data_IF_504857765610
#
_entry.id   IF_504857765610
#
_cell.length_a   1.000
_cell.length_b   1.000
_cell.length_c   1.000
_cell.angle_alpha   90.00
_cell.angle_beta   90.00
_cell.angle_gamma   90.00
#
_symmetry.space_group_name_H-M   'P 1'
#
loop_
_entity.id
_entity.type
_entity.pdbx_description
1 polymer ?
#
# COMPACT_ATOMS: atom_id res chain seq x y z
N UNK A 1 -6.70 14.29 -37.65
CA UNK A 1 -6.46 13.17 -36.17
C UNK A 1 -7.40 11.94 -37.06
N UNK A 2 -8.78 12.22 -37.35
CA UNK A 2 -9.42 11.09 -38.13
C UNK A 2 -8.52 10.11 -38.89
N UNK A 3 -8.01 10.77 -39.99
CA UNK A 3 -7.03 9.91 -40.99
C UNK A 3 -5.59 9.44 -40.12
N UNK A 4 -5.08 9.89 -38.70
CA UNK A 4 -4.25 9.39 -38.20
C UNK A 4 -4.59 7.78 -37.20
N UNK A 5 -5.90 8.51 -36.51
CA UNK A 5 -6.08 6.79 -35.70
C UNK A 5 -6.67 6.12 -36.65
N UNK A 6 -7.42 6.15 -38.32
CA UNK A 6 -7.58 4.70 -39.63
C UNK A 6 -6.18 4.43 -39.69
N UNK A 7 -5.25 5.11 -39.60
CA UNK A 7 -4.37 4.60 -40.46
C UNK A 7 -3.81 3.61 -39.10
N UNK A 8 -3.75 3.84 -37.77
CA UNK A 8 -3.49 2.98 -36.27
C UNK A 8 -4.06 1.81 -36.42
N UNK A 9 -5.86 1.93 -36.54
CA UNK A 9 -6.39 1.13 -35.96
C UNK A 9 -5.87 0.01 -36.14
N UNK A 10 -5.52 -0.33 -37.85
CA UNK A 10 -5.28 -2.09 -38.63
C UNK A 10 -4.32 -2.28 -37.17
N UNK A 11 -3.67 -1.52 -36.92
CA UNK A 11 -2.60 -2.14 -36.34
C UNK A 11 -2.91 -2.74 -34.51
N UNK A 12 -3.71 -2.09 -34.27
CA UNK A 12 -4.31 -1.88 -32.76
C UNK A 12 -5.28 -3.16 -32.09
N UNK A 13 -3.88 -4.45 -32.95
CA UNK A 13 -4.19 -5.90 -32.40
C UNK A 13 -3.34 -6.71 -31.73
N UNK A 14 -4.16 -7.40 -30.40
CA UNK A 14 -3.11 -7.98 -29.34
C UNK A 14 -3.13 -9.42 -30.07
N UNK A 15 -1.71 -10.28 -30.64
CA UNK A 15 -2.11 -11.51 -31.35
C UNK A 15 -2.77 -12.37 -29.99
N UNK A 16 -2.83 -13.43 -30.75
CA UNK A 16 -3.99 -14.45 -29.96
C UNK A 16 -3.02 -15.83 -30.06
N UNK A 17 -2.06 -16.29 -30.65
CA UNK A 17 -1.73 -17.42 -30.87
C UNK A 17 0.27 -17.05 -31.14
N UNK A 18 0.93 -18.41 -31.10
CA UNK A 18 2.10 -18.08 -32.35
C UNK A 18 2.12 -17.85 -33.55
N UNK A 19 1.00 -18.26 -33.83
CA UNK A 19 0.91 -18.11 -35.37
C UNK A 19 0.41 -16.49 -35.92
N UNK A 20 -0.40 -16.27 -34.72
CA UNK A 20 -0.97 -14.66 -34.39
C UNK A 20 0.51 -13.61 -34.39
N UNK A 21 1.09 -14.19 -33.88
CA UNK A 21 2.46 -13.17 -33.35
C UNK A 21 3.36 -13.52 -34.70
N UNK A 22 3.46 -14.49 -35.23
CA UNK A 22 4.44 -14.93 -36.37
C UNK A 22 3.58 -14.11 -37.68
N UNK A 23 2.71 -13.93 -37.94
CA UNK A 23 1.61 -12.87 -38.69
C UNK A 23 2.34 -11.20 -38.41
N UNK A 24 2.22 -11.06 -37.22
CA UNK A 24 2.41 -9.43 -36.69
C UNK A 24 3.97 -9.35 -37.27
N UNK A 25 5.03 -10.27 -36.37
CA UNK A 25 6.52 -10.37 -37.14
C UNK A 25 6.59 -10.23 -38.23
N UNK A 26 5.77 -10.59 -39.34
CA UNK A 26 6.07 -10.47 -40.73
C UNK A 26 5.14 -9.48 -41.02
N UNK A 27 4.51 -8.32 -40.48
CA UNK A 27 4.17 -7.07 -40.53
C UNK A 27 5.43 -5.96 -40.19
N UNK A 28 6.49 -6.48 -39.47
CA UNK A 28 7.38 -6.19 -38.69
C UNK A 28 7.72 -5.42 -37.83
N UNK A 29 6.23 -5.85 -36.95
CA UNK A 29 6.02 -4.79 -35.27
C UNK A 29 6.40 -6.28 -34.66
N UNK A 30 6.51 -5.84 -33.41
CA UNK A 30 6.84 -6.68 -32.20
C UNK A 30 5.79 -6.23 -30.85
N UNK A 31 5.09 -7.13 -30.37
CA UNK A 31 3.95 -6.86 -29.23
C UNK A 31 4.85 -5.55 -28.41
N UNK A 32 6.17 -5.32 -27.94
CA UNK A 32 6.14 -4.21 -27.71
C UNK A 32 5.85 -2.98 -28.30
N UNK A 33 6.44 -2.52 -29.61
CA UNK A 33 5.80 -1.73 -30.56
C UNK A 33 4.84 -1.62 -30.68
N UNK A 34 3.88 -2.51 -30.50
CA UNK A 34 2.44 -2.60 -30.45
C UNK A 34 1.98 -1.78 -29.65
N UNK A 35 2.75 -1.90 -28.34
CA UNK A 35 1.62 -1.27 -27.08
C UNK A 35 2.31 0.25 -26.98
N UNK A 36 3.24 0.81 -27.85
CA UNK A 36 3.87 2.51 -28.04
C UNK A 36 2.78 2.78 -28.94
N UNK A 37 2.02 1.88 -29.69
CA UNK A 37 0.75 2.20 -30.63
C UNK A 37 -0.30 2.65 -29.87
N UNK A 38 -0.72 1.49 -29.12
CA UNK A 38 -1.75 1.73 -28.06
C UNK A 38 -1.53 3.06 -27.15
N UNK A 39 -0.72 2.69 -26.60
CA UNK A 39 0.11 4.13 -25.73
C UNK A 39 -0.22 5.62 -26.54
N UNK A 40 -0.11 5.48 -27.54
CA UNK A 40 0.44 6.93 -28.34
C UNK A 40 -1.20 7.16 -28.76
N UNK A 41 -2.02 5.77 -29.12
CA UNK A 41 -3.37 6.41 -29.46
C UNK A 41 -4.13 6.95 -28.37
N UNK A 42 -4.21 6.00 -27.05
CA UNK A 42 -4.72 6.80 -26.09
C UNK A 42 -4.11 8.29 -25.75
N UNK A 43 -2.98 8.27 -26.01
CA UNK A 43 -2.56 10.13 -25.75
C UNK A 43 -3.14 11.33 -26.44
N UNK A 44 -3.11 10.65 -28.10
CA UNK A 44 -3.93 11.08 -29.21
C UNK A 44 -5.19 11.75 -28.82
N UNK A 45 -6.37 10.23 -28.29
CA UNK A 45 -7.25 10.34 -28.24
C UNK A 45 -7.65 11.61 -26.39
N UNK A 46 -6.57 11.46 -25.51
CA UNK A 46 -6.92 11.53 -24.46
C UNK A 46 -6.50 13.10 -24.19
N UNK A 47 -5.91 13.55 -25.28
CA UNK A 47 -5.43 14.95 -25.56
C UNK A 47 -6.92 16.02 -26.08
N UNK A 48 -7.25 15.40 -27.26
CA UNK A 48 -8.42 16.25 -27.66
C UNK A 48 -9.00 17.46 -27.09
N UNK A 49 -9.38 18.47 -27.61
CA UNK A 49 -9.96 19.52 -27.04
C UNK A 49 -11.42 19.33 -26.65
N UNK A 50 -12.26 20.37 -25.62
CA UNK A 50 -13.25 19.37 -25.02
C UNK A 50 -14.35 19.99 -26.20
N UNK A 51 -13.96 20.45 -26.66
CA UNK A 51 -14.97 21.02 -28.08
C UNK A 51 -15.63 19.71 -28.74
N UNK A 52 -14.37 18.56 -29.05
CA UNK A 52 -14.33 17.17 -29.64
C UNK A 52 -14.68 16.10 -28.22
N UNK A 53 -15.62 16.66 -27.68
CA UNK A 53 -15.20 15.70 -26.31
C UNK A 53 -16.62 13.96 -26.66
N UNK A 54 -17.23 14.75 -27.90
CA UNK A 54 -18.27 13.77 -28.33
C UNK A 54 -17.71 12.76 -28.87
N UNK A 55 -16.38 12.97 -29.99
CA UNK A 55 -15.84 12.26 -31.12
C UNK A 55 -14.64 11.73 -30.14
N UNK A 56 -13.76 12.44 -29.07
CA UNK A 56 -13.04 11.67 -27.93
C UNK A 56 -13.95 10.57 -27.60
N UNK A 57 -14.98 10.44 -27.52
CA UNK A 57 -15.35 9.39 -27.18
C UNK A 57 -15.92 8.04 -27.70
N UNK A 58 -16.67 8.53 -28.83
CA UNK A 58 -16.35 7.75 -30.25
C UNK A 58 -14.75 7.10 -30.65
N UNK A 59 -13.96 7.46 -30.27
CA UNK A 59 -13.05 7.32 -30.45
C UNK A 59 -12.35 6.08 -29.33
N UNK A 60 -12.41 6.63 -28.09
CA UNK A 60 -12.52 5.59 -27.14
C UNK A 60 -12.90 4.44 -27.20
N UNK A 61 -14.26 4.56 -27.45
CA UNK A 61 -15.14 2.84 -27.82
C UNK A 61 -14.47 2.17 -29.08
N UNK A 62 -14.55 2.68 -30.23
CA UNK A 62 -13.55 1.99 -31.50
C UNK A 62 -12.33 1.92 -31.00
N UNK A 63 -11.59 1.57 -29.90
CA UNK A 63 -10.31 1.37 -29.72
C UNK A 63 -10.23 0.09 -28.20
N UNK A 64 -11.38 0.98 -27.01
CA UNK A 64 -11.20 -0.43 -26.37
C UNK A 64 -12.35 -1.29 -26.65
N UNK A 65 -13.26 -1.39 -27.17
CA UNK A 65 -14.55 -2.37 -27.60
C UNK A 65 -14.11 -3.40 -27.96
N UNK A 66 -12.95 -3.47 -29.03
CA UNK A 66 -12.33 -4.53 -29.51
C UNK A 66 -11.83 -5.25 -28.10
N UNK A 67 -10.32 -5.00 -27.85
CA UNK A 67 -9.69 -5.25 -26.60
C UNK A 67 -10.84 -5.73 -25.34
N UNK A 68 -11.68 -5.28 -25.27
CA UNK A 68 -12.74 -5.66 -24.20
C UNK A 68 -13.71 -7.64 -24.89
N UNK A 69 -14.23 -6.98 -26.21
CA UNK A 69 -14.54 -8.53 -26.87
C UNK A 69 -13.19 -9.70 -26.59
N UNK A 70 -12.50 -9.06 -27.16
CA UNK A 70 -11.32 -10.05 -26.92
C UNK A 70 -11.04 -10.94 -25.33
N UNK A 71 -10.92 -10.48 -24.25
CA UNK A 71 -10.99 -10.51 -23.08
C UNK A 71 -12.20 -11.63 -23.03
N UNK A 72 -13.81 -11.12 -23.49
CA UNK A 72 -14.55 -11.95 -22.79
C UNK A 72 -14.20 -13.21 -23.87
N UNK A 73 -14.00 -13.23 -25.48
CA UNK A 73 -13.74 -14.51 -25.83
C UNK A 73 -12.80 -15.15 -24.92
N UNK A 74 -11.73 -14.77 -24.33
CA UNK A 74 -10.85 -15.47 -24.09
C UNK A 74 -11.16 -16.43 -22.75
N UNK A 75 -12.67 -15.74 -21.62
CA UNK A 75 -12.83 -15.58 -20.87
C UNK A 75 -14.22 -17.15 -21.06
N UNK A 76 -14.08 -17.24 -22.47
CA UNK A 76 -15.29 -18.36 -22.47
C UNK A 76 -14.30 -20.08 -23.14
N UNK A 77 -13.49 -19.34 -23.17
CA UNK A 77 -11.87 -20.63 -23.57
C UNK A 77 -11.81 -21.38 -22.23
N UNK A 78 -11.62 -22.98 -22.11
CA UNK A 78 -10.92 -23.75 -20.68
C UNK A 78 -9.40 -22.84 -20.80
N UNK A 79 -9.52 -22.76 -19.04
CA UNK A 79 -8.53 -22.14 -18.77
C UNK A 79 -7.15 -22.97 -19.02
N UNK A 80 -6.35 -22.03 -19.44
CA UNK A 80 -4.70 -22.67 -20.36
C UNK A 80 -3.82 -21.44 -19.57
N UNK A 81 -2.59 -21.80 -19.55
CA UNK A 81 -0.83 -21.41 -19.89
C UNK A 81 -0.99 -20.13 -20.57
N UNK A 82 -1.92 -20.49 -21.88
CA UNK A 82 -1.55 -19.52 -23.21
C UNK A 82 -2.69 -18.42 -23.27
N UNK A 83 -4.06 -18.49 -22.85
CA UNK A 83 -4.67 -17.76 -22.43
C UNK A 83 -4.49 -16.87 -21.73
N UNK A 84 -4.19 -17.19 -20.48
CA UNK A 84 -3.49 -16.38 -19.28
C UNK A 84 -2.48 -15.23 -19.89
N UNK A 85 -1.80 -15.66 -20.66
CA UNK A 85 -0.85 -14.96 -21.74
C UNK A 85 -1.52 -13.54 -22.33
N UNK A 86 -2.41 -14.17 -23.24
CA UNK A 86 -3.14 -13.47 -24.02
C UNK A 86 -3.67 -12.47 -23.17
N UNK A 87 -4.50 -12.76 -21.72
CA UNK A 87 -5.40 -12.18 -21.63
C UNK A 87 -4.46 -10.93 -20.56
N UNK A 88 -3.53 -11.83 -19.96
CA UNK A 88 -2.57 -10.56 -19.84
C UNK A 88 -1.95 -9.61 -20.73
N UNK A 89 -1.46 -9.92 -21.78
CA UNK A 89 -1.44 -8.93 -23.09
C UNK A 89 -2.37 -7.95 -23.37
N UNK A 90 -3.70 -8.70 -23.52
CA UNK A 90 -4.83 -7.54 -23.92
C UNK A 90 -5.21 -6.64 -22.84
N UNK A 91 -4.66 -6.90 -21.53
CA UNK A 91 -4.95 -5.90 -20.06
C UNK A 91 -3.52 -5.27 -20.60
N UNK A 92 -2.77 -5.31 -20.58
CA UNK A 92 -1.41 -4.33 -20.70
C UNK A 92 -1.45 -3.44 -22.06
N UNK A 93 -2.08 -3.84 -23.00
CA UNK A 93 -2.72 -2.80 -24.10
C UNK A 93 -3.57 -1.95 -23.96
N UNK A 94 -4.61 -2.26 -23.07
CA UNK A 94 -5.80 -1.49 -22.45
C UNK A 94 -5.44 -0.56 -21.36
N UNK A 95 -4.56 -1.48 -20.77
CA UNK A 95 -3.76 -0.08 -19.94
C UNK A 95 -3.03 0.21 -20.37
N UNK A 96 -2.39 0.80 -21.77
CA UNK A 96 -1.46 1.71 -22.50
C UNK A 96 -2.27 2.94 -22.79
N UNK A 97 -3.44 2.50 -23.45
CA UNK A 97 -4.17 3.17 -23.88
C UNK A 97 -4.91 3.92 -22.47
N UNK A 98 -5.35 3.75 -21.52
CA UNK A 98 -5.47 4.52 -20.48
C UNK A 98 -4.77 5.19 -20.17
N UNK A 99 -3.19 4.96 -20.16
CA UNK A 99 -2.40 5.98 -20.26
C UNK A 99 -3.04 7.13 -20.91
N UNK A 100 -2.89 7.96 -21.69
CA UNK A 100 -3.80 8.94 -22.07
C UNK A 100 -4.04 9.55 -21.51
N UNK A 101 -5.35 9.32 -20.69
CA UNK A 101 -6.02 10.24 -19.60
C UNK A 101 -5.32 10.38 -18.51
N UNK A 102 -5.95 11.64 -17.97
CA UNK A 102 -5.00 12.26 -17.01
C UNK A 102 -6.34 12.49 -15.32
N UNK A 103 -7.41 12.50 -15.80
CA UNK A 103 -8.50 13.39 -14.34
C UNK A 103 -9.58 12.25 -15.23
N UNK A 104 -10.18 12.21 -13.44
CA UNK A 104 -11.40 11.36 -13.36
C UNK A 104 -12.25 11.71 -14.47
N UNK A 105 -13.29 10.73 -14.91
CA UNK A 105 -14.09 10.44 -16.26
C UNK A 105 -15.45 9.92 -16.04
N UNK A 106 -16.68 10.29 -15.74
CA UNK A 106 -17.96 9.67 -15.94
C UNK A 106 -18.38 9.03 -17.53
N UNK A 107 -17.51 7.81 -17.32
CA UNK A 107 -17.76 7.20 -18.82
C UNK A 107 -17.83 6.13 -18.49
N UNK A 108 -18.79 5.31 -19.13
CA UNK A 108 -19.27 3.69 -18.92
C UNK A 108 -18.52 3.11 -19.62
N UNK A 109 -17.70 3.17 -20.42
CA UNK A 109 -16.24 2.41 -20.91
C UNK A 109 -15.20 2.23 -20.15
N UNK A 110 -14.98 2.98 -19.08
CA UNK A 110 -14.09 2.89 -17.99
C UNK A 110 -14.74 1.36 -16.79
N UNK A 111 -15.94 1.96 -16.95
CA UNK A 111 -16.52 1.38 -15.65
C UNK A 111 -16.83 -0.73 -16.05
N UNK A 112 -16.85 -0.55 -17.60
CA UNK A 112 -17.06 -1.77 -18.48
C UNK A 112 -15.45 -2.69 -18.32
N UNK A 113 -14.43 -1.42 -18.45
CA UNK A 113 -12.92 -1.95 -18.09
C UNK A 113 -12.37 -2.86 -16.99
N UNK A 114 -12.99 -1.85 -15.91
CA UNK A 114 -13.39 -2.53 -14.58
C UNK A 114 -13.26 -3.64 -14.11
N UNK A 115 -15.07 -3.60 -14.98
CA UNK A 115 -15.34 -5.05 -14.86
C UNK A 115 -14.85 -6.33 -15.04
N UNK A 116 -14.42 -5.68 -16.79
CA UNK A 116 -13.96 -6.81 -17.31
C UNK A 116 -12.53 -7.05 -16.40
N UNK A 117 -11.65 -6.74 -16.59
CA UNK A 117 -10.69 -6.86 -15.60
C UNK A 117 -10.33 -7.49 -14.53
N UNK A 118 -11.65 -6.70 -13.55
CA UNK A 118 -12.42 -7.81 -12.48
C UNK A 118 -12.61 -9.33 -12.60
N UNK A 119 -13.27 -9.55 -13.58
CA UNK A 119 -13.46 -10.82 -14.52
C UNK A 119 -12.51 -11.77 -14.87
N UNK A 120 -11.92 -11.08 -15.28
CA UNK A 120 -10.62 -12.11 -15.61
C UNK A 120 -9.68 -12.11 -14.63
N UNK A 121 -9.45 -11.57 -13.31
CA UNK A 121 -8.66 -12.23 -11.90
C UNK A 121 -9.19 -12.74 -11.43
N UNK A 122 -10.88 -12.79 -11.34
CA UNK A 122 -11.57 -13.71 -10.68
C UNK A 122 -11.42 -15.37 -11.31
N UNK A 123 -11.61 -15.21 -12.90
CA UNK A 123 -11.33 -16.40 -13.42
C UNK A 123 -9.86 -17.33 -13.84
N UNK A 124 -8.61 -16.10 -13.50
CA UNK A 124 -7.10 -16.38 -13.17
C UNK A 124 -6.23 -16.05 -11.69
N UNK A 125 -7.38 -16.25 -11.08
CA UNK A 125 -7.03 -15.67 -9.50
C UNK A 125 -5.75 -16.23 -9.03
N UNK A 126 -5.28 -17.41 -9.58
CA UNK A 126 -3.51 -17.98 -9.85
C UNK A 126 -2.83 -17.80 -10.66
N UNK A 127 -3.10 -17.01 -11.45
CA UNK A 127 -2.30 -16.50 -12.30
C UNK A 127 -1.16 -15.32 -12.26
N UNK A 128 -0.05 -15.30 -11.86
CA UNK A 128 0.71 -14.09 -11.22
C UNK A 128 0.70 -13.02 -12.46
N UNK A 129 1.12 -13.57 -14.00
CA UNK A 129 1.12 -12.68 -15.01
C UNK A 129 -0.06 -11.85 -15.21
N UNK A 130 -1.49 -12.76 -14.87
CA UNK A 130 -2.64 -11.74 -14.98
C UNK A 130 -2.85 -10.74 -13.79
N UNK A 131 -2.69 -11.55 -12.68
CA UNK A 131 -2.85 -10.62 -11.57
C UNK A 131 -1.66 -9.24 -11.63
N UNK A 132 -0.58 -9.51 -12.13
CA UNK A 132 0.38 -8.39 -12.21
C UNK A 132 -0.33 -7.42 -13.66
N UNK A 133 -0.80 -7.84 -14.47
CA UNK A 133 -1.74 -6.91 -15.50
C UNK A 133 -2.76 -6.44 -15.21
N UNK A 134 -3.63 -6.77 -14.23
CA UNK A 134 -4.66 -6.74 -13.42
C UNK A 134 -4.35 -5.58 -12.76
N UNK A 135 -3.58 -5.48 -11.48
CA UNK A 135 -2.89 -4.34 -10.69
C UNK A 135 -2.69 -2.81 -11.57
N UNK A 136 -1.84 -3.08 -12.44
CA UNK A 136 -0.99 -2.56 -13.20
C UNK A 136 -2.59 -1.19 -13.88
N UNK A 137 -3.63 -2.23 -14.10
CA UNK A 137 -4.81 -1.97 -14.81
C UNK A 137 -5.72 -1.02 -13.33
N UNK A 138 -5.65 -1.30 -12.52
CA UNK A 138 -6.48 -0.93 -11.47
C UNK A 138 -6.10 0.11 -10.94
N UNK A 139 -4.18 0.61 -11.01
CA UNK A 139 -3.86 1.98 -10.63
C UNK A 139 -4.19 2.89 -11.58
N UNK A 140 -4.24 2.43 -12.77
CA UNK A 140 -4.86 3.44 -13.78
C UNK A 140 -6.20 3.75 -13.88
N UNK A 141 -7.22 3.19 -13.03
CA UNK A 141 -8.56 3.07 -13.34
C UNK A 141 -9.37 3.73 -11.63
N UNK A 142 -7.84 3.85 -10.86
CA UNK A 142 -8.07 4.70 -9.41
C UNK A 142 -8.00 5.86 -9.98
N UNK A 143 -6.96 6.57 -10.68
CA UNK A 143 -7.15 7.64 -10.98
C UNK A 143 -8.20 8.47 -12.05
N UNK A 144 -8.69 7.58 -12.78
CA UNK A 144 -9.74 7.50 -13.89
C UNK A 144 -11.33 7.28 -13.30
N UNK A 145 -11.66 6.68 -12.45
CA UNK A 145 -13.13 6.51 -12.16
C UNK A 145 -13.14 7.25 -10.83
N UNK A 146 -14.40 7.53 -10.20
CA UNK A 146 -14.66 7.95 -9.37
C UNK A 146 -14.78 6.69 -8.13
N UNK A 147 -14.67 6.93 -6.87
CA UNK A 147 -14.71 5.75 -5.75
C UNK A 147 -15.30 5.24 -5.46
N UNK A 148 -16.81 5.60 -5.85
CA UNK A 148 -18.00 4.65 -6.05
C UNK A 148 -18.10 3.51 -6.77
N UNK A 149 -17.93 4.04 -8.34
CA UNK A 149 -17.92 3.00 -9.58
C UNK A 149 -16.93 2.77 -9.26
N UNK A 150 -15.08 2.97 -8.89
CA UNK A 150 -13.98 1.59 -8.58
C UNK A 150 -14.84 0.99 -7.60
N UNK A 151 -15.09 1.05 -6.33
CA UNK A 151 -15.66 0.04 -5.43
C UNK A 151 -16.71 -0.42 -5.70
N UNK A 152 -17.55 -0.77 -6.65
CA UNK A 152 -18.33 -1.38 -7.38
C UNK A 152 -18.08 -2.77 -7.88
N UNK A 153 -16.59 -2.82 -7.75
CA UNK A 153 -16.20 -3.97 -7.88
C UNK A 153 -14.86 -4.31 -6.78
N UNK A 154 -15.37 -4.06 -5.63
CA UNK A 154 -14.08 -4.23 -4.31
C UNK A 154 -13.54 -5.89 -4.24
N UNK A 155 -14.61 -6.60 -4.89
CA UNK A 155 -14.35 -8.08 -5.56
C UNK A 155 -12.75 -8.45 -5.77
N UNK A 156 -12.36 -7.40 -6.27
CA UNK A 156 -11.13 -7.51 -6.73
C UNK A 156 -10.18 -7.16 -6.30
N UNK A 157 -10.13 -6.84 -5.12
CA UNK A 157 -9.62 -6.13 -4.12
C UNK A 157 -9.36 -7.62 -2.99
N UNK A 158 -10.26 -7.75 -2.54
CA UNK A 158 -10.31 -8.93 -1.44
C UNK A 158 -9.81 -10.19 -2.41
N UNK A 159 -9.42 -10.17 -3.51
CA UNK A 159 -8.83 -11.41 -4.52
C UNK A 159 -7.29 -11.01 -4.46
N UNK A 160 -7.28 -10.23 -4.60
CA UNK A 160 -5.59 -9.44 -4.50
C UNK A 160 -4.80 -9.82 -3.73
N UNK A 161 -5.90 -9.31 -2.35
CA UNK A 161 -4.91 -9.22 -0.70
C UNK A 161 -4.71 -10.92 -1.02
N UNK A 162 -6.14 -11.59 -0.96
CA UNK A 162 -6.10 -13.27 -0.43
C UNK A 162 -5.08 -13.92 -1.23
N UNK A 163 -4.89 -13.50 -2.81
CA UNK A 163 -3.90 -13.92 -3.35
C UNK A 163 -2.57 -13.87 -3.66
N UNK A 164 -2.59 -12.79 -2.47
CA UNK A 164 -1.04 -12.39 -2.74
C UNK A 164 0.31 -13.51 -2.87
N UNK A 165 1.08 -13.16 -3.28
CA UNK A 165 1.92 -13.84 -3.42
C UNK A 165 3.66 -13.36 -3.15
N UNK A 166 5.08 -13.69 -3.16
CA UNK A 166 5.64 -13.17 -3.03
C UNK A 166 6.55 -12.16 -4.34
N UNK A 167 5.73 -12.74 -5.35
CA UNK A 167 6.12 -12.09 -6.82
C UNK A 167 5.34 -10.33 -6.99
N UNK A 168 4.54 -10.37 -6.10
CA UNK A 168 3.56 -9.57 -6.19
C UNK A 168 2.54 -8.83 -5.21
N UNK A 169 3.74 -9.06 -4.27
CA UNK A 169 3.55 -7.86 -2.53
C UNK A 169 3.81 -7.18 -3.16
N UNK A 170 4.83 -5.86 -3.97
CA UNK A 170 5.12 -4.85 -3.50
C UNK A 170 3.96 -4.24 -4.83
N UNK A 171 3.50 -4.86 -5.83
CA UNK A 171 1.84 -4.19 -6.34
C UNK A 171 0.83 -4.09 -5.41
N UNK A 172 0.36 -5.01 -4.70
CA UNK A 172 -0.83 -5.47 -4.12
C UNK A 172 -0.57 -4.63 -3.27
N UNK A 173 0.46 -4.26 -2.17
CA UNK A 173 0.71 -3.27 -1.40
C UNK A 173 0.61 -1.73 -1.85
N UNK A 174 1.51 -1.55 -2.73
CA UNK A 174 1.66 -0.21 -3.13
C UNK A 174 -0.11 0.49 -4.24
N UNK A 175 -0.75 -0.59 -4.64
CA UNK A 175 -2.27 -0.57 -4.95
C UNK A 175 -2.98 -0.57 -3.32
N UNK A 176 -3.05 -0.95 -2.28
CA UNK A 176 -3.36 -0.68 -1.11
C UNK A 176 -3.03 0.28 -0.68
N UNK A 177 -1.98 0.77 -0.42
CA UNK A 177 -1.59 2.26 -0.24
C UNK A 177 -2.16 3.87 -0.76
N UNK A 178 -2.26 3.30 -2.51
CA UNK A 178 -2.67 4.14 -3.00
C UNK A 178 -4.12 4.41 -2.58
N UNK A 179 -4.87 3.26 -2.31
CA UNK A 179 -6.54 3.12 -1.89
C UNK A 179 -6.82 3.78 -0.69
N UNK A 180 -5.73 3.61 0.71
CA UNK A 180 -5.56 3.99 1.61
C UNK A 180 -5.45 6.05 1.50
N UNK A 181 -4.64 6.29 0.50
CA UNK A 181 -4.32 7.70 0.28
C UNK A 181 -5.15 8.33 -0.49
N UNK A 182 -6.26 7.84 -1.27
CA UNK A 182 -6.89 8.47 -2.20
C UNK A 182 -8.44 8.39 -1.29
N UNK A 183 -8.88 7.01 -0.93
CA UNK A 183 -10.33 6.91 -0.15
C UNK A 183 -10.17 6.88 1.01
N UNK A 184 -9.39 6.82 1.92
CA UNK A 184 -9.45 6.97 3.13
C UNK A 184 -10.68 8.36 3.85
N UNK A 185 -11.32 8.93 3.53
CA UNK A 185 -13.00 9.75 3.44
C UNK A 185 -13.96 8.89 2.47
N UNK A 186 -13.70 7.55 1.92
CA UNK A 186 -14.74 6.96 1.36
C UNK A 186 -15.37 5.56 2.83
N UNK A 187 -16.78 5.58 2.95
CA UNK A 187 -17.23 4.90 3.87
C UNK A 187 -16.77 2.97 3.47
N UNK A 188 -17.50 3.41 2.19
CA UNK A 188 -17.42 1.70 1.55
C UNK A 188 -15.84 0.81 1.31
N UNK A 189 -14.92 2.08 1.15
CA UNK A 189 -13.46 1.51 1.51
C UNK A 189 -13.23 1.27 2.32
N UNK A 190 -13.35 2.13 3.93
CA UNK A 190 -13.61 1.16 4.96
C UNK A 190 -14.30 0.22 5.18
N UNK A 191 -14.93 -0.25 4.82
CA UNK A 191 -15.61 -1.24 5.48
C UNK A 191 -15.01 -2.45 4.08
N UNK A 192 -14.58 -2.23 3.20
CA UNK A 192 -13.27 -3.43 2.22
C UNK A 192 -11.72 -3.69 3.08
N UNK A 193 -11.56 -2.63 3.96
CA UNK A 193 -10.35 -3.01 4.50
C UNK A 193 -11.04 -3.17 5.80
N UNK A 194 -12.17 -3.04 6.71
CA UNK A 194 -12.40 -3.68 7.79
C UNK A 194 -12.29 -5.24 7.96
N UNK A 195 -13.01 -5.59 6.74
CA UNK A 195 -12.90 -6.79 6.35
C UNK A 195 -11.79 -8.05 5.78
N UNK A 196 -10.67 -6.87 5.17
CA UNK A 196 -9.74 -7.67 4.43
C UNK A 196 -8.01 -7.56 5.17
N UNK A 197 -7.98 -6.19 5.53
CA UNK A 197 -7.00 -5.81 6.39
C UNK A 197 -5.70 -6.56 7.15
N UNK A 198 -6.79 -7.50 8.30
CA UNK A 198 -6.56 -8.51 8.80
C UNK A 198 -5.98 -10.05 8.35
N UNK A 199 -6.99 -10.58 7.11
CA UNK A 199 -6.79 -11.22 6.64
C UNK A 199 -5.19 -11.20 5.53
N UNK A 200 -5.34 -9.92 5.28
CA UNK A 200 -4.02 -9.70 4.49
C UNK A 200 -2.69 -9.80 4.80
N UNK A 201 -2.29 -8.99 6.40
CA UNK A 201 -1.76 -9.03 7.18
C UNK A 201 -1.19 -10.64 7.82
N UNK A 202 -2.42 -11.40 7.85
CA UNK A 202 -1.83 -13.06 8.11
C UNK A 202 -1.19 -13.60 6.84
N UNK A 203 -1.58 -13.45 5.77
CA UNK A 203 -1.12 -13.85 4.23
C UNK A 203 0.41 -13.41 3.99
N UNK A 204 0.95 -11.77 4.64
CA UNK A 204 2.03 -11.33 4.00
C UNK A 204 2.75 -12.15 5.82
N UNK A 205 2.88 -12.41 6.67
CA UNK A 205 3.26 -12.86 7.95
C UNK A 205 3.49 -14.77 7.44
N UNK A 206 2.34 -15.75 6.37
CA UNK A 206 2.81 -16.59 6.12
C UNK A 206 3.92 -16.52 4.61
N UNK A 207 3.79 -15.65 4.20
CA UNK A 207 5.33 -15.32 2.72
C UNK A 207 5.84 -15.38 3.82
N UNK A 208 6.57 -14.60 4.95
CA UNK A 208 7.68 -14.06 5.49
C UNK A 208 8.20 -15.12 6.17
N UNK A 209 7.33 -16.24 6.67
CA UNK A 209 7.69 -17.16 7.21
C UNK A 209 7.60 -18.48 6.34
N UNK A 210 7.48 -19.05 5.48
CA UNK A 210 7.45 -20.18 4.46
C UNK A 210 8.80 -19.99 4.09
N UNK A 211 9.13 -21.38 3.89
CA UNK A 211 10.40 -22.06 3.35
C UNK A 211 11.05 -21.88 2.07
N UNK A 212 9.61 -21.31 0.99
CA UNK A 212 9.95 -21.11 -0.28
C UNK A 212 10.26 -20.03 -0.60
N UNK A 213 10.06 -18.82 0.30
CA UNK A 213 10.18 -17.63 -0.21
C UNK A 213 11.67 -17.50 -0.04
N UNK A 214 12.71 -16.94 -0.87
CA UNK A 214 13.93 -16.35 -0.48
C UNK A 214 14.13 -14.83 0.20
N UNK A 215 15.33 -15.14 0.96
CA UNK A 215 15.56 -14.25 1.63
C UNK A 215 15.46 -12.37 1.52
N UNK A 216 15.83 -12.66 -0.27
CA UNK A 216 14.93 -11.16 -1.00
C UNK A 216 13.47 -10.51 -0.93
N UNK A 217 12.72 -11.63 -1.22
CA UNK A 217 11.40 -11.78 -1.04
C UNK A 217 10.76 -11.71 0.41
N UNK A 218 11.52 -12.47 1.50
CA UNK A 218 10.68 -12.35 2.52
C UNK A 218 11.45 -10.56 3.57
N UNK A 219 12.55 -10.25 3.01
CA UNK A 219 12.92 -8.68 3.39
C UNK A 219 11.90 -7.76 2.80
N UNK A 220 11.59 -8.08 1.32
CA UNK A 220 10.85 -7.39 0.56
C UNK A 220 9.37 -7.15 1.26
N UNK A 221 9.03 -8.44 1.50
CA UNK A 221 7.15 -8.79 2.30
C UNK A 221 7.26 -7.85 3.67
N UNK A 222 8.58 -8.07 4.47
CA UNK A 222 8.61 -7.45 5.92
C UNK A 222 8.43 -6.24 5.60
N UNK A 223 8.91 -5.21 4.63
CA UNK A 223 9.22 -3.98 4.36
C UNK A 223 7.69 -3.15 4.03
N UNK A 224 7.06 -4.55 3.40
CA UNK A 224 5.79 -4.03 2.51
C UNK A 224 4.62 -4.14 4.01
N UNK A 225 4.84 -5.23 4.49
CA UNK A 225 3.97 -5.12 5.69
C UNK A 225 3.72 -4.50 6.67
N UNK A 226 5.18 -3.93 7.19
CA UNK A 226 5.04 -2.54 7.80
C UNK A 226 4.75 -1.37 7.31
N UNK A 227 5.37 -1.46 5.78
CA UNK A 227 4.56 -0.23 5.33
C UNK A 227 3.13 -0.16 5.12
N UNK A 228 2.43 -0.98 4.81
CA UNK A 228 0.76 -1.05 4.68
C UNK A 228 0.32 -0.87 6.70
N UNK A 229 0.53 -1.45 7.22
CA UNK A 229 0.55 -1.01 8.62
C UNK A 229 0.36 0.67 8.72
N UNK A 230 1.65 1.13 9.01
CA UNK A 230 2.04 2.26 9.01
C UNK A 230 0.68 3.35 7.93
N UNK A 231 0.44 3.27 6.69
CA UNK A 231 -0.34 3.64 5.88
C UNK A 231 -1.32 3.95 6.76
N UNK A 232 -2.48 2.75 6.93
CA UNK A 232 -4.09 2.71 7.33
C UNK A 232 -3.67 3.21 8.77
N UNK A 233 -2.85 3.25 9.78
CA UNK A 233 -2.87 4.36 10.92
C UNK A 233 -2.34 5.87 10.38
N UNK A 234 -1.99 5.74 9.50
CA UNK A 234 -1.31 7.75 9.31
C UNK A 234 -2.15 7.86 8.51
N UNK A 235 -3.43 7.44 7.33
CA UNK A 235 -4.24 7.92 6.46
C UNK A 235 -5.75 8.14 7.68
N UNK A 236 -5.67 7.93 8.97
CA UNK A 236 -6.93 7.89 10.01
C UNK A 236 -7.60 6.80 9.87
N UNK A 237 -7.43 5.55 9.50
CA UNK A 237 -7.91 4.26 9.53
C UNK A 237 -7.84 3.32 10.60
N UNK A 238 -7.17 4.06 11.35
CA UNK A 238 -6.81 3.00 12.72
C UNK A 238 -7.93 2.32 13.01
N UNK A 239 -9.36 2.72 13.49
CA UNK A 239 -10.72 2.33 13.30
C UNK A 239 -10.84 0.84 12.70
N UNK A 240 -10.04 0.38 11.53
CA UNK A 240 -9.81 -0.84 11.15
C UNK A 240 -9.75 -1.49 12.04
N UNK A 241 -8.44 -1.60 12.90
CA UNK A 241 -7.63 -2.24 14.05
C UNK A 241 -8.40 -2.62 15.33
N UNK A 242 -9.54 -1.50 15.73
CA UNK A 242 -10.49 -1.93 17.24
C UNK A 242 -11.74 -1.92 16.33
N UNK A 243 -11.89 -2.71 15.26
CA UNK A 243 -13.18 -3.57 15.07
C UNK A 243 -14.06 -4.24 15.41
N UNK A 244 -15.32 -4.34 15.60
CA UNK A 244 -15.36 -5.45 16.35
C UNK A 244 -14.76 -6.83 15.32
N UNK A 245 -14.99 -7.01 13.96
CA UNK A 245 -13.68 -8.21 13.13
C UNK A 245 -12.12 -7.95 13.51
N UNK A 246 -11.83 -7.72 14.52
CA UNK A 246 -10.47 -7.20 13.79
C UNK A 246 -9.84 -7.04 15.68
N UNK A 247 -10.80 -6.57 16.47
CA UNK A 247 -10.33 -6.41 18.01
C UNK A 247 -9.42 -8.02 18.69
N UNK A 248 -10.27 -9.16 18.30
CA UNK A 248 -9.35 -10.40 18.45
C UNK A 248 -7.78 -10.31 18.18
N UNK A 249 -7.38 -9.54 16.75
CA UNK A 249 -6.48 -9.57 16.36
C UNK A 249 -5.27 -8.54 16.68
N UNK A 250 -5.84 -8.06 17.29
CA UNK A 250 -5.55 -6.45 17.83
C UNK A 250 -3.80 -6.72 18.66
N UNK A 251 -4.05 -7.66 19.61
CA UNK A 251 -2.70 -8.20 20.35
C UNK A 251 -1.64 -8.85 19.42
N UNK A 252 -1.65 -9.19 18.33
CA UNK A 252 -1.10 -9.83 17.12
C UNK A 252 -0.51 -8.63 16.33
N UNK A 253 -1.42 -8.14 16.32
CA UNK A 253 -0.96 -6.66 15.47
C UNK A 253 -0.31 -5.86 16.29
N UNK A 254 -0.13 -5.49 18.04
CA UNK A 254 1.04 -4.98 18.65
C UNK A 254 2.47 -6.00 18.83
N UNK A 255 2.69 -6.92 18.86
CA UNK A 255 3.39 -8.02 18.64
C UNK A 255 4.38 -7.61 17.50
N UNK A 256 3.49 -7.21 16.16
CA UNK A 256 4.45 -7.37 14.94
C UNK A 256 4.80 -6.04 15.10
N UNK A 257 4.55 -4.80 16.04
CA UNK A 257 5.07 -3.43 15.91
C UNK A 257 6.15 -3.48 17.08
N UNK A 258 5.86 -4.14 18.06
CA UNK A 258 7.25 -4.76 18.77
C UNK A 258 8.23 -5.30 18.13
N UNK A 259 8.05 -6.11 17.63
CA UNK A 259 8.76 -6.88 16.96
C UNK A 259 9.76 -6.08 15.53
N UNK A 260 9.32 -5.20 15.31
CA UNK A 260 9.72 -4.40 13.97
C UNK A 260 10.78 -3.51 14.94
N UNK A 261 10.64 -3.20 15.75
CA UNK A 261 11.54 -1.83 16.94
C UNK A 261 13.11 -2.90 16.44
N UNK A 262 13.00 -4.02 16.92
CA UNK A 262 14.85 -4.88 16.57
C UNK A 262 14.97 -5.53 15.40
N UNK A 263 14.37 -4.26 14.15
CA UNK A 263 14.41 -5.12 12.66
C UNK A 263 15.07 -4.27 12.00
N UNK A 264 15.11 -3.49 10.54
CA UNK A 264 15.95 -2.66 9.77
C UNK A 264 15.42 -1.37 10.02
N UNK A 265 16.27 -0.41 9.91
CA UNK A 265 16.23 0.95 10.49
C UNK A 265 14.77 1.66 10.24
N UNK A 266 14.67 1.11 8.47
CA UNK A 266 13.42 1.46 7.79
C UNK A 266 12.33 0.68 8.84
N UNK A 267 12.18 -0.35 9.15
CA UNK A 267 11.14 -0.69 9.91
C UNK A 267 10.81 -0.03 11.15
N UNK A 268 12.00 0.28 11.93
CA UNK A 268 11.81 0.72 12.96
C UNK A 268 11.27 2.46 12.86
N UNK A 269 11.53 2.90 12.02
CA UNK A 269 10.96 3.95 11.08
C UNK A 269 9.45 4.38 11.30
N UNK A 270 9.01 3.06 10.89
CA UNK A 270 7.53 2.71 10.07
C UNK A 270 6.55 2.23 11.69
N UNK A 271 7.10 1.55 12.42
CA UNK A 271 6.56 1.43 13.64
C UNK A 271 6.50 2.74 14.93
N UNK A 272 7.52 3.23 14.51
CA UNK A 272 7.67 4.26 15.43
C UNK A 272 6.54 5.43 14.65
N UNK A 273 6.22 5.34 13.82
CA UNK A 273 5.10 6.36 13.21
C UNK A 273 3.85 5.73 13.17
N UNK A 274 4.02 4.71 13.10
CA UNK A 274 2.52 3.91 13.53
C UNK A 274 1.72 4.15 14.65
N UNK A 275 3.09 4.22 15.59
CA UNK A 275 3.00 3.94 17.57
C UNK A 275 2.42 5.90 17.47
N UNK A 276 3.38 6.68 16.48
CA UNK A 276 2.98 8.00 16.88
C UNK A 276 1.53 8.40 16.48
N UNK A 277 0.86 8.06 15.14
CA UNK A 277 -0.42 7.89 14.89
C UNK A 277 -1.57 7.48 16.02
N UNK A 278 -1.22 6.26 16.71
CA UNK A 278 -2.06 5.90 17.67
C UNK A 278 -2.11 6.79 18.91
N UNK A 279 -1.12 7.36 19.38
CA UNK A 279 -0.86 8.34 20.32
C UNK A 279 -1.74 9.67 19.99
N UNK A 280 -1.83 9.74 18.71
CA UNK A 280 -2.51 11.18 18.33
C UNK A 280 -4.12 10.96 18.03
N UNK A 281 -4.49 9.85 17.64
CA UNK A 281 -5.84 9.36 17.46
C UNK A 281 -6.91 9.42 18.35
N UNK A 282 -6.16 7.64 19.39
CA UNK A 282 -6.48 7.47 20.37
C UNK A 282 -6.79 8.67 21.76
N UNK A 283 -5.69 9.22 21.96
CA UNK A 283 -5.27 9.91 23.36
C UNK A 283 -4.91 11.54 23.21
N UNK A 284 -5.43 12.04 21.93
CA UNK A 284 -5.43 13.62 21.41
C UNK A 284 -6.86 13.89 20.53
N UNK A 285 -7.24 12.76 19.89
CA UNK A 285 -8.21 13.63 19.08
C UNK A 285 -9.23 12.96 19.02
N UNK A 286 -9.58 11.84 19.50
CA UNK A 286 -10.93 10.56 19.58
C UNK A 286 -11.06 9.69 20.54
N UNK A 287 -11.48 10.37 21.86
CA UNK A 287 -11.34 9.54 22.84
C UNK A 287 -12.25 8.03 22.88
N UNK A 288 -13.28 8.26 21.53
CA UNK A 288 -13.87 6.92 21.51
C UNK A 288 -13.39 6.23 20.68
N UNK A 289 -12.16 6.57 20.06
CA UNK A 289 -11.52 5.60 18.70
C UNK A 289 -11.08 4.50 19.59
N UNK A 290 -10.82 3.35 19.77
CA UNK A 290 -10.46 1.98 20.32
C UNK A 290 -10.67 2.34 21.34
N UNK A 291 -12.16 2.48 22.32
CA UNK A 291 -12.70 3.14 23.54
C UNK A 291 -12.51 1.70 24.30
N UNK A 292 -12.83 0.89 23.94
CA UNK A 292 -13.07 -0.88 24.80
C UNK A 292 -11.34 -0.86 25.13
N UNK A 293 -10.52 -0.88 24.16
CA UNK A 293 -8.77 -1.80 24.49
C UNK A 293 -8.16 0.31 24.50
N UNK A 294 -8.27 1.19 25.08
CA UNK A 294 -8.24 1.91 25.46
C UNK A 294 -6.72 1.80 26.18
N UNK A 295 -7.49 1.53 27.35
CA UNK A 295 -6.18 0.81 28.19
C UNK A 295 -5.24 0.00 28.04
N UNK A 296 -5.28 -0.98 27.12
CA UNK A 296 -4.15 -2.07 26.24
C UNK A 296 -3.64 -0.97 25.54
N UNK A 297 -4.06 0.04 24.91
CA UNK A 297 -3.36 0.82 23.78
C UNK A 297 -1.95 1.13 24.94
N UNK A 298 -2.52 1.63 26.26
CA UNK A 298 -1.94 2.87 27.32
C UNK A 298 -1.14 1.84 27.87
N UNK A 299 -1.26 0.34 27.80
CA UNK A 299 -0.06 -0.37 28.75
C UNK A 299 0.98 -0.89 27.47
N UNK A 300 0.64 -0.90 26.01
CA UNK A 300 1.46 -0.87 24.91
C UNK A 300 2.96 -0.58 25.07
N UNK A 301 1.96 1.19 24.90
CA UNK A 301 2.69 2.32 24.54
C UNK A 301 4.03 2.20 26.03
N UNK A 302 3.57 2.36 27.11
CA UNK A 302 3.71 2.77 28.07
C UNK A 302 5.18 1.59 28.67
N UNK A 303 4.55 0.39 28.60
CA UNK A 303 4.99 -0.59 28.81
C UNK A 303 6.05 -1.64 27.97
N UNK A 304 5.71 -1.60 27.22
CA UNK A 304 6.29 -2.32 26.11
C UNK A 304 6.92 -1.45 25.11
N UNK A 305 5.82 -0.55 24.32
CA UNK A 305 7.34 -0.03 23.76
C UNK A 305 8.31 0.84 23.82
N UNK A 306 7.96 1.35 25.24
CA UNK A 306 8.59 3.15 25.77
C UNK A 306 10.04 2.10 25.66
N UNK A 307 10.35 0.66 26.58
CA UNK A 307 12.13 0.10 26.50
C UNK A 307 12.33 0.25 25.47
N UNK A 308 11.68 -0.41 23.93
CA UNK A 308 12.13 -0.31 22.68
C UNK A 308 12.98 0.78 22.02
N UNK A 309 12.29 2.11 22.56
CA UNK A 309 12.72 3.22 22.41
C UNK A 309 13.87 3.61 22.28
N UNK A 310 14.50 2.86 23.61
CA UNK A 310 15.98 3.54 24.16
C UNK A 310 17.09 2.26 23.69
N UNK A 311 16.54 1.05 23.42
CA UNK A 311 16.61 -0.27 22.68
C UNK A 311 17.40 -0.06 21.06
N UNK A 312 16.91 0.93 20.33
CA UNK A 312 16.71 0.91 18.73
C UNK A 312 18.83 1.18 18.68
N UNK A 313 19.04 2.30 19.51
CA UNK A 313 20.47 2.44 19.72
C UNK A 313 21.97 1.12 19.63
N UNK A 314 20.81 0.26 19.96
CA UNK A 314 21.54 -1.30 20.15
C UNK A 314 21.20 -2.38 18.84
N UNK A 315 20.93 -1.67 18.00
CA UNK A 315 20.70 -2.79 17.02
C UNK A 315 21.25 -2.49 16.09
N UNK A 316 21.47 -3.73 15.59
CA UNK A 316 22.63 -4.04 14.22
C UNK A 316 23.58 -2.95 13.15
N UNK A 317 22.26 -2.31 12.65
CA UNK A 317 22.76 -1.35 11.61
C UNK A 317 22.59 0.19 12.27
N UNK A 318 22.72 0.57 13.27
CA UNK A 318 22.72 2.11 14.18
C UNK A 318 23.98 2.29 14.19
N UNK A 319 24.22 3.51 13.54
CA UNK A 319 25.32 4.26 13.42
C UNK A 319 25.04 5.43 13.94
N UNK A 320 25.67 6.21 15.15
CA UNK A 320 25.28 7.33 15.61
C UNK A 320 26.24 8.69 14.55
N UNK A 321 26.74 8.48 13.65
CA UNK A 321 27.71 8.99 12.35
C UNK A 321 26.87 9.12 10.99
N UNK A 322 25.67 7.99 11.02
CA UNK A 322 24.69 7.95 10.01
C UNK A 322 23.49 8.86 10.00
N UNK A 323 23.41 9.09 8.84
CA UNK A 323 22.11 10.11 8.50
C UNK A 323 20.81 9.07 8.95
N UNK A 324 20.53 7.75 8.48
CA UNK A 324 19.43 7.41 8.90
C UNK A 324 19.10 6.73 10.03
N UNK A 325 20.17 6.61 10.67
CA UNK A 325 20.19 6.31 12.18
C UNK A 325 19.81 7.65 13.17
N UNK A 326 20.00 9.11 12.71
CA UNK A 326 19.86 10.05 12.99
C UNK A 326 18.46 10.30 13.00
N UNK A 327 18.03 10.10 11.98
CA UNK A 327 16.68 9.63 11.49
C UNK A 327 15.20 9.32 12.45
N UNK A 328 16.30 7.96 12.29
CA UNK A 328 15.49 7.02 13.42
C UNK A 328 15.30 7.47 14.82
N UNK A 329 16.29 8.32 15.23
CA UNK A 329 16.26 8.31 16.99
C UNK A 329 15.53 9.79 16.66
N UNK A 330 15.73 10.47 15.71
CA UNK A 330 14.36 11.69 15.69
C UNK A 330 13.33 11.28 15.82
N UNK A 331 12.49 10.17 15.02
CA UNK A 331 11.17 9.16 14.69
C UNK A 331 10.95 8.76 16.09
N UNK A 332 11.68 7.88 17.02
CA UNK A 332 11.53 7.58 18.29
C UNK A 332 11.30 8.97 19.52
N UNK A 333 12.10 9.89 19.38
CA UNK A 333 11.83 10.98 19.82
C UNK A 333 10.71 11.55 19.87
N UNK A 334 10.01 11.94 18.50
CA UNK A 334 8.85 12.72 18.28
C UNK A 334 7.90 11.88 19.20
N UNK A 335 7.26 10.31 18.75
CA UNK A 335 6.77 9.23 19.71
C UNK A 335 6.87 9.66 20.85
N UNK A 336 8.12 9.83 21.61
CA UNK A 336 7.68 10.48 23.48
C UNK A 336 7.22 11.70 23.54
N UNK A 337 7.79 12.47 22.72
CA UNK A 337 6.99 13.84 22.65
C UNK A 337 5.56 14.00 21.74
N UNK A 338 5.34 12.81 21.08
CA UNK A 338 3.95 12.87 21.20
C UNK A 338 2.84 12.58 22.10
N UNK A 339 3.30 11.40 22.91
CA UNK A 339 2.90 10.79 24.17
C UNK A 339 2.59 11.74 25.26
N UNK A 340 3.72 12.60 25.08
CA UNK A 340 3.84 13.65 26.67
C UNK A 340 2.63 14.60 26.35
N UNK A 341 2.77 15.16 25.10
CA UNK A 341 1.67 16.11 24.65
C UNK A 341 0.29 15.65 24.29
N UNK A 342 -0.19 14.35 25.09
CA UNK A 342 -1.04 13.68 24.86
C UNK A 342 -1.92 13.53 26.47
N UNK A 343 -3.23 12.96 26.84
CA UNK A 343 -3.83 12.47 28.01
C UNK A 343 -3.06 11.75 28.91
N UNK A 344 -1.64 11.39 27.95
CA UNK A 344 -0.61 10.01 28.88
C UNK A 344 0.40 10.74 29.48
N UNK A 345 0.47 12.13 29.25
CA UNK A 345 1.60 12.89 30.08
C UNK A 345 2.36 12.64 31.21
N UNK A 346 1.60 12.39 32.13
CA UNK A 346 1.51 12.02 33.36
C UNK A 346 2.52 10.90 33.70
N UNK A 347 1.68 9.74 32.90
CA UNK A 347 1.41 8.36 32.94
C UNK A 347 3.00 7.52 32.38
N UNK A 348 3.26 8.69 31.08
CA UNK A 348 4.73 8.63 30.57
C UNK A 348 6.03 9.15 31.39
N UNK A 349 5.83 10.33 32.29
CA UNK A 349 6.88 10.69 33.18
C UNK A 349 6.65 9.30 34.47
N UNK A 350 5.95 8.89 34.76
CA UNK A 350 6.25 7.56 36.11
C UNK A 350 6.77 6.65 35.40
N UNK A 351 6.75 6.30 33.62
CA UNK A 351 7.16 4.84 33.18
C UNK A 351 8.36 5.14 32.73
N UNK A 352 8.60 6.40 32.36
CA UNK A 352 10.07 6.89 31.88
C UNK A 352 11.11 6.53 33.11
N UNK A 353 10.60 7.62 34.49
CA UNK A 353 11.36 7.13 35.63
C UNK A 353 11.36 5.99 36.11
N UNK A 354 10.64 4.69 36.17
CA UNK A 354 10.22 3.24 36.50
C UNK A 354 11.37 2.87 35.49
N UNK A 355 11.23 2.72 34.27
CA UNK A 355 12.04 2.20 33.34
C UNK A 355 13.58 2.19 33.69
N UNK A 356 14.10 3.78 33.91
CA UNK A 356 15.44 4.43 33.87
C UNK A 356 16.00 3.70 35.14
N UNK A 357 14.98 3.61 36.07
CA UNK A 357 15.26 2.89 37.55
C UNK A 357 15.59 1.37 37.32
N UNK A 358 15.18 0.65 36.17
CA UNK A 358 15.45 -0.52 35.81
C UNK A 358 16.58 -1.01 35.82
N UNK A 359 16.78 0.12 35.13
CA UNK A 359 18.81 0.20 33.90
C UNK A 359 19.43 0.73 34.87
N UNK A 360 18.94 1.07 36.40
CA UNK A 360 19.99 1.63 37.22
C UNK A 360 20.51 3.28 36.60
N UNK A 361 20.34 3.56 36.29
CA UNK A 361 20.56 5.46 35.69
C UNK A 361 20.89 6.35 36.29
N UNK A 362 21.81 7.15 36.86
CA UNK A 362 21.73 8.02 37.66
C UNK A 362 20.91 9.12 37.66
N UNK A 363 20.02 9.47 38.60
CA UNK A 363 19.24 10.72 38.75
C UNK A 363 19.00 11.82 38.17
N UNK A 364 20.21 12.19 38.13
CA UNK A 364 20.60 13.40 37.00
C UNK A 364 20.17 13.46 35.70
N UNK A 365 20.29 12.26 35.74
CA UNK A 365 20.45 12.12 34.04
C UNK A 365 19.03 11.39 33.30
N UNK A 366 18.15 11.14 34.58
CA UNK A 366 16.80 10.95 34.24
C UNK A 366 16.16 11.89 34.77
N UNK A 367 16.51 12.65 35.60
CA UNK A 367 15.48 14.08 35.54
C UNK A 367 16.29 15.59 34.30
N UNK A 368 17.14 15.33 33.92
CA UNK A 368 17.81 15.88 32.38
C UNK A 368 17.02 15.36 31.43
N UNK A 369 16.67 14.19 31.63
CA UNK A 369 15.94 13.14 30.23
C UNK A 369 14.59 13.68 30.34
N UNK A 370 14.09 13.71 31.42
CA UNK A 370 12.62 14.17 31.69
C UNK A 370 12.36 15.14 31.48
N UNK A 371 13.05 16.29 31.90
CA UNK A 371 12.82 17.45 31.46
C UNK A 371 13.31 18.20 29.84
N UNK A 372 14.00 16.91 28.90
CA UNK A 372 14.51 17.08 27.35
C UNK A 372 12.80 16.85 27.31
N UNK A 373 12.26 16.27 27.62
CA UNK A 373 11.14 15.36 27.45
C UNK A 373 9.87 16.67 27.35
N UNK A 374 10.06 16.99 28.50
CA UNK A 374 8.88 18.32 29.00
C UNK A 374 9.05 19.14 27.97
N UNK A 375 10.31 19.66 27.60
CA UNK A 375 10.33 20.87 26.72
C UNK A 375 10.21 20.75 25.47
N UNK A 376 9.26 19.62 25.18
CA UNK A 376 8.52 19.28 23.99
C UNK A 376 9.59 19.23 22.53
N UNK A 377 10.57 19.98 22.94
CA UNK A 377 11.87 19.81 21.58
C UNK A 377 12.30 18.63 21.38
N UNK A 378 11.75 17.96 19.87
CA UNK A 378 12.46 16.91 19.53
C UNK A 378 14.33 16.97 19.88
N UNK A 379 14.89 17.50 18.73
CA UNK A 379 16.17 18.08 19.29
C UNK A 379 16.88 18.00 20.28
N UNK A 380 16.32 18.47 21.81
CA UNK A 380 16.61 18.14 22.74
C UNK A 380 16.70 16.84 23.29
N UNK A 381 15.58 16.41 23.14
CA UNK A 381 15.42 14.74 23.27
C UNK A 381 16.31 14.58 22.81
N UNK A 382 16.56 14.24 21.25
CA UNK A 382 17.98 13.21 20.33
C UNK A 382 18.78 13.81 21.36
N UNK A 383 19.72 14.82 21.85
CA UNK A 383 20.93 14.84 22.05
C UNK A 383 20.72 14.17 23.54
N UNK A 384 20.18 13.91 24.11
CA UNK A 384 19.72 13.06 25.40
C UNK A 384 20.32 11.66 25.18
N UNK A 385 19.99 11.27 24.03
CA UNK A 385 20.46 9.38 23.22
C UNK A 385 21.83 9.14 23.67
N UNK A 386 23.18 10.13 23.34
CA UNK A 386 24.20 10.09 23.31
C UNK A 386 24.86 9.14 24.69
N UNK A 387 23.97 9.14 25.94
CA UNK A 387 23.92 8.91 27.07
C UNK A 387 23.75 7.54 27.16
N UNK A 388 23.19 7.00 26.03
CA UNK A 388 22.64 5.55 25.88
C UNK A 388 23.30 4.66 24.79
N UNK A 389 24.05 5.39 23.74
CA UNK A 389 25.31 5.13 22.83
C UNK A 389 26.10 4.45 23.45
N UNK A 390 26.32 5.41 24.33
CA UNK A 390 28.32 5.23 25.53
C UNK A 390 28.00 3.74 26.35
N UNK A 391 26.99 3.62 27.17
CA UNK A 391 26.14 2.85 27.87
C UNK A 391 26.68 1.64 27.27
#
# INVERSE_FOLDING_TARGET
MSQLLQAIEPHLVVPGTDASAAAAKADGLTLEDQLYLFELTGFLIGSMPAADNQLKWQYVEIVLTPQLAQLDRCLRQPPSAEISVHLASVLNAMTHILKGFKSRQTQAIFSTTLSAAASVLLAYRTSDIVRSKVIITLHRLVILLDPAVFLSRADVLAVLMQCCEANDVVEVVQLMNQLIIQYKTVPDFYNVLDRNALPFLQRMVQLILSDQTNATEKATAQKYLYSFLMNVVQHRLTGVLGSPANAASLPQVFQLILDGFSMELHIIRAVSTFCQNLVEHVFKENANLLADHRDHVRLFLLQDVLPLLFQVVHTKEFNARDAQSLIVLRDVAKLQVAIYGSALREDLMHALRAYFATISMPVQLVDEYCDAVRSENVSNVVSKYAAFVQS
#
